data_IF_249998059311
#
_entry.id   IF_249998059311
#
_cell.length_a   1.000
_cell.length_b   1.000
_cell.length_c   1.000
_cell.angle_alpha   90.00
_cell.angle_beta   90.00
_cell.angle_gamma   90.00
#
_symmetry.space_group_name_H-M   'P 1'
#
loop_
_entity.id
_entity.type
_entity.pdbx_description
1 polymer ?
#
# COMPACT_ATOMS: atom_id res chain seq x y z
N UNK A 1 27.83 -6.82 -5.63
CA UNK A 1 27.00 -6.72 -6.49
C UNK A 1 26.00 -8.14 -5.20
N UNK A 2 25.31 -7.62 -4.58
CA UNK A 2 24.08 -8.95 -4.23
C UNK A 2 24.00 -10.04 -4.85
N UNK A 3 23.33 -11.07 -4.15
CA UNK A 3 23.38 -12.01 -4.93
C UNK A 3 21.71 -12.09 -5.12
N UNK A 4 21.48 -12.39 -6.14
CA UNK A 4 19.80 -12.24 -6.49
C UNK A 4 19.58 -12.40 -5.14
N UNK A 5 17.67 -12.34 -4.72
CA UNK A 5 17.15 -11.89 -3.76
C UNK A 5 16.42 -13.17 -4.32
N UNK A 6 15.56 -14.08 -3.16
CA UNK A 6 14.65 -14.95 -3.83
C UNK A 6 13.30 -14.29 -4.05
N UNK A 7 12.35 -13.91 -4.69
CA UNK A 7 11.38 -13.74 -4.84
C UNK A 7 10.00 -14.59 -4.03
N UNK A 8 9.09 -14.10 -3.33
CA UNK A 8 8.17 -14.67 -2.91
C UNK A 8 7.09 -14.03 -3.41
N UNK A 9 6.05 -14.70 -4.33
CA UNK A 9 4.52 -14.09 -4.26
C UNK A 9 3.61 -15.00 -4.08
N UNK A 10 2.86 -14.21 -3.11
CA UNK A 10 1.48 -15.08 -2.59
C UNK A 10 0.33 -14.54 -3.29
N UNK A 11 -0.44 -15.98 -4.00
CA UNK A 11 -1.40 -15.31 -5.26
C UNK A 11 -2.74 -16.17 -3.96
N UNK A 12 -3.70 -16.30 -4.74
CA UNK A 12 -5.29 -16.81 -4.32
C UNK A 12 -6.19 -15.49 -4.49
N UNK A 13 -7.46 -16.26 -4.29
CA UNK A 13 -8.85 -15.21 -4.33
C UNK A 13 -8.86 -13.86 -3.30
N UNK A 14 -9.73 -12.46 -4.19
CA UNK A 14 -9.62 -11.51 -3.63
C UNK A 14 -10.23 -11.73 -1.72
N UNK A 15 -9.50 -11.32 -1.31
CA UNK A 15 -10.34 -11.35 0.26
C UNK A 15 -10.16 -12.46 1.23
N UNK A 16 -9.00 -13.51 0.51
CA UNK A 16 -8.72 -14.45 1.26
C UNK A 16 -7.84 -14.09 2.27
N UNK A 17 -7.25 -12.90 2.45
CA UNK A 17 -6.17 -12.71 3.94
C UNK A 17 -4.72 -12.22 3.12
N UNK A 18 -4.12 -12.12 1.91
CA UNK A 18 -2.74 -12.70 1.40
C UNK A 18 -2.31 -11.43 2.01
N UNK A 19 -3.02 -9.86 2.28
CA UNK A 19 -2.31 -8.66 2.88
C UNK A 19 -2.01 -9.35 4.61
N UNK A 20 -3.03 -9.66 4.87
CA UNK A 20 -2.73 -10.33 6.67
C UNK A 20 -1.61 -11.16 6.74
N UNK A 21 -1.38 -11.86 5.80
CA UNK A 21 -0.44 -13.09 5.45
C UNK A 21 1.12 -12.06 5.64
N UNK A 22 1.09 -11.33 4.80
CA UNK A 22 2.59 -10.73 4.45
C UNK A 22 2.56 -9.83 5.99
N UNK A 23 1.45 -8.86 6.48
CA UNK A 23 1.63 -8.24 7.43
C UNK A 23 1.83 -9.09 9.00
N UNK A 24 1.69 -9.86 9.70
CA UNK A 24 2.36 -10.93 10.04
C UNK A 24 3.80 -11.67 10.14
N UNK A 25 3.97 -11.40 8.39
CA UNK A 25 5.34 -12.01 8.31
C UNK A 25 6.56 -10.96 8.86
N UNK A 26 5.88 -9.86 8.40
CA UNK A 26 6.60 -8.68 8.51
C UNK A 26 6.93 -8.26 10.30
N UNK A 27 5.73 -8.86 10.64
CA UNK A 27 5.32 -8.26 12.34
C UNK A 27 6.64 -9.56 12.97
N UNK A 28 6.37 -10.65 12.64
CA UNK A 28 7.75 -12.16 12.55
C UNK A 28 9.11 -11.53 12.97
N UNK A 29 8.84 -10.65 11.55
CA UNK A 29 10.57 -10.76 10.81
C UNK A 29 11.38 -9.28 11.98
N UNK A 30 10.12 -8.42 12.13
CA UNK A 30 10.62 -7.29 12.99
C UNK A 30 11.06 -8.07 14.64
N UNK A 31 10.24 -8.82 15.03
CA UNK A 31 10.30 -9.47 16.64
C UNK A 31 11.31 -10.03 16.23
N UNK A 32 11.65 -11.00 15.52
CA UNK A 32 12.85 -12.34 15.49
C UNK A 32 14.18 -11.30 15.11
N UNK A 33 14.38 -9.79 14.50
CA UNK A 33 15.76 -9.88 14.11
C UNK A 33 15.66 -8.19 14.07
N UNK A 34 15.68 -7.58 15.24
CA UNK A 34 15.63 -6.38 15.56
C UNK A 34 16.44 -5.42 14.48
N UNK A 35 17.61 -5.71 14.27
CA UNK A 35 18.18 -4.91 13.43
C UNK A 35 18.13 -5.14 11.64
N UNK A 36 16.95 -5.88 11.68
CA UNK A 36 16.54 -6.20 10.32
C UNK A 36 15.67 -4.88 9.41
N UNK A 37 16.34 -4.22 8.43
CA UNK A 37 15.70 -2.96 7.56
C UNK A 37 14.78 -3.96 6.68
N UNK A 38 13.71 -3.31 7.33
CA UNK A 38 12.22 -3.64 6.50
C UNK A 38 11.62 -2.28 5.81
N UNK A 39 11.78 -2.57 4.44
CA UNK A 39 11.44 -1.46 3.25
C UNK A 39 10.92 -2.10 2.34
N UNK A 40 9.39 -1.24 2.51
CA UNK A 40 8.45 -1.17 1.31
C UNK A 40 6.86 -0.52 2.15
N UNK A 41 6.00 -1.49 1.27
CA UNK A 41 4.38 -0.56 1.19
C UNK A 41 3.66 -1.69 0.71
N UNK A 42 2.35 -1.15 1.61
CA UNK A 42 1.44 -2.08 1.52
C UNK A 42 0.17 -1.16 1.15
N UNK A 43 -1.03 -1.74 0.36
CA UNK A 43 -2.36 -0.96 0.35
C UNK A 43 -3.06 -1.54 0.95
N UNK A 44 -4.34 -0.60 1.70
CA UNK A 44 -5.18 -0.82 2.40
C UNK A 44 -6.57 -0.18 1.72
N UNK A 45 -7.68 -0.58 1.99
CA UNK A 45 -8.83 -0.20 1.73
C UNK A 45 -9.62 0.44 2.49
N UNK A 46 -9.83 1.68 2.24
CA UNK A 46 -10.62 2.57 2.89
C UNK A 46 -12.14 2.44 2.29
N UNK A 47 -12.97 2.05 3.48
CA UNK A 47 -14.11 1.97 3.77
C UNK A 47 -15.21 2.94 4.58
N UNK A 48 -16.31 3.40 3.72
CA UNK A 48 -17.09 4.22 4.72
C UNK A 48 -18.60 3.37 4.72
N UNK A 49 -18.62 2.52 6.23
CA UNK A 49 -19.66 1.40 6.20
C UNK A 49 -19.23 0.65 5.52
N UNK A 50 -20.28 -0.28 4.68
CA UNK A 50 -20.67 -1.05 3.84
C UNK A 50 -19.84 -0.66 2.67
N UNK A 51 -19.44 0.22 2.26
CA UNK A 51 -18.81 0.74 0.66
C UNK A 51 -17.55 1.01 0.91
N UNK A 52 -16.81 0.55 0.01
CA UNK A 52 -15.39 0.96 -0.69
C UNK A 52 -15.20 2.11 -0.62
N UNK A 53 -14.28 3.11 -0.72
CA UNK A 53 -14.42 4.69 -0.91
C UNK A 53 -13.21 5.10 -1.37
N UNK A 54 -11.94 3.87 -0.85
CA UNK A 54 -10.83 4.39 -1.24
C UNK A 54 -9.63 3.43 -1.59
N UNK A 55 -8.56 3.59 -1.36
CA UNK A 55 -7.28 2.58 -1.19
C UNK A 55 -6.26 4.22 -0.59
N UNK A 56 -5.28 3.55 0.17
CA UNK A 56 -4.54 4.23 1.07
C UNK A 56 -3.48 2.91 0.47
N UNK A 57 -2.01 3.59 0.36
CA UNK A 57 -0.84 3.40 0.80
C UNK A 57 -0.19 3.68 2.30
N UNK A 58 -0.12 2.52 2.90
CA UNK A 58 0.74 2.29 4.12
C UNK A 58 2.33 1.65 3.91
N UNK A 59 3.23 2.63 4.37
CA UNK A 59 4.58 1.86 4.32
C UNK A 59 4.86 1.61 5.81
N UNK A 60 6.37 0.63 5.47
CA UNK A 60 6.43 -0.25 6.72
C UNK A 60 6.47 0.74 7.73
N UNK A 61 7.38 1.59 7.82
CA UNK A 61 7.68 2.71 8.92
C UNK A 61 6.04 3.71 9.52
N UNK A 62 4.94 3.21 8.91
CA UNK A 62 3.73 3.82 9.12
C UNK A 62 3.23 5.42 8.73
N UNK A 63 3.83 5.62 7.77
CA UNK A 63 3.79 6.48 7.05
C UNK A 63 2.31 6.15 6.33
N UNK A 64 1.19 7.03 5.77
CA UNK A 64 -0.14 6.49 5.12
C UNK A 64 -0.52 7.89 4.44
N UNK A 65 -1.03 7.63 3.37
CA UNK A 65 -1.39 8.61 2.31
C UNK A 65 -2.45 8.06 1.30
N UNK A 66 -3.54 8.96 0.62
CA UNK A 66 -4.09 8.66 0.19
C UNK A 66 -3.69 8.07 -1.68
N UNK A 67 -4.36 6.79 -2.17
CA UNK A 67 -3.51 6.15 -3.36
C UNK A 67 -5.09 6.62 -4.60
N UNK A 68 -5.90 6.33 -4.09
CA UNK A 68 -7.49 6.56 -4.92
C UNK A 68 -8.78 6.70 -4.05
N UNK A 69 -9.49 7.56 -4.25
CA UNK A 69 -10.63 7.83 -3.95
C UNK A 69 -11.76 8.18 -4.72
N UNK A 70 -13.12 7.74 -4.35
CA UNK A 70 -14.81 7.94 -5.75
C UNK A 70 -14.83 9.29 -4.58
N UNK A 71 -14.48 10.07 -3.32
CA UNK A 71 -15.13 11.31 -3.00
C UNK A 71 -13.77 11.98 -3.64
N UNK A 72 -14.12 13.35 -4.42
CA UNK A 72 -13.25 14.75 -4.72
C UNK A 72 -12.47 14.84 -3.43
N UNK A 73 -11.35 14.67 -3.02
CA UNK A 73 -10.42 15.19 -2.33
C UNK A 73 -9.87 16.49 -1.96
N UNK A 74 -9.87 17.30 -2.94
CA UNK A 74 -9.13 18.38 -3.53
C UNK A 74 -10.06 18.99 -4.65
N UNK A 75 -9.40 20.61 -4.74
CA UNK A 75 -10.03 21.65 -5.82
C UNK A 75 -9.78 20.92 -7.08
N UNK A 76 -8.22 20.47 -6.80
CA UNK A 76 -7.96 19.43 -8.49
C UNK A 76 -7.74 18.01 -8.71
N UNK A 77 -8.94 17.46 -7.88
CA UNK A 77 -8.73 16.04 -8.28
C UNK A 77 -9.63 15.67 -9.25
N UNK A 78 -10.18 16.69 -9.85
CA UNK A 78 -10.75 16.74 -11.14
C UNK A 78 -9.87 15.88 -12.44
N UNK A 79 -8.80 16.31 -12.40
CA UNK A 79 -7.74 16.50 -13.47
C UNK A 79 -7.16 15.46 -13.36
N UNK A 80 -7.19 14.66 -11.93
CA UNK A 80 -6.52 13.61 -11.44
C UNK A 80 -6.97 12.02 -13.01
N UNK A 81 -5.82 11.08 -12.87
CA UNK A 81 -6.36 10.14 -13.61
C UNK A 81 -7.59 9.20 -13.05
N UNK A 82 -8.53 8.49 -13.69
CA UNK A 82 -9.40 7.60 -13.44
C UNK A 82 -9.28 6.04 -13.56
N UNK A 83 -9.42 5.60 -12.76
CA UNK A 83 -9.64 3.81 -12.82
C UNK A 83 -11.04 3.59 -12.34
N UNK A 84 -11.75 3.16 -12.96
CA UNK A 84 -13.31 2.85 -13.16
C UNK A 84 -14.09 4.01 -12.23
N UNK A 85 -14.64 3.79 -10.85
CA UNK A 85 -15.00 4.75 -10.28
C UNK A 85 -14.30 6.09 -9.31
N UNK A 86 -12.46 5.63 -9.58
CA UNK A 86 -11.80 5.73 -8.35
C UNK A 86 -11.03 6.89 -9.18
N UNK A 87 -10.54 7.72 -8.51
CA UNK A 87 -9.79 9.36 -8.93
C UNK A 87 -8.62 8.67 -8.13
N UNK A 88 -7.30 9.14 -8.66
CA UNK A 88 -6.14 8.74 -8.27
C UNK A 88 -4.92 9.77 -8.29
N UNK A 89 -4.59 9.84 -6.72
CA UNK A 89 -3.49 11.13 -6.63
C UNK A 89 -2.28 10.19 -6.33
N UNK A 90 -1.56 10.89 -7.71
CA UNK A 90 -0.44 10.10 -8.56
C UNK A 90 0.66 10.92 -7.17
N UNK A 91 0.96 11.98 -6.73
CA UNK A 91 1.64 12.84 -6.34
C UNK A 91 1.53 12.42 -4.61
N UNK A 92 0.58 12.40 -4.19
CA UNK A 92 0.28 11.74 -2.83
C UNK A 92 0.90 10.00 -2.65
N UNK A 93 0.53 8.88 -4.11
CA UNK A 93 1.55 8.21 -3.86
C UNK A 93 2.63 7.87 -4.00
N UNK A 94 3.25 8.79 -5.20
CA UNK A 94 4.70 8.41 -5.73
C UNK A 94 5.78 8.98 -4.92
N UNK A 95 5.55 10.20 -3.62
CA UNK A 95 6.06 10.47 -2.70
C UNK A 95 6.24 9.88 -1.07
N UNK A 96 5.18 8.49 -1.33
CA UNK A 96 5.34 7.58 -0.11
C UNK A 96 5.98 6.03 -0.53
N UNK A 97 5.56 5.88 -1.86
CA UNK A 97 5.93 4.55 -2.43
C UNK A 97 7.01 4.44 -3.13
N UNK A 98 7.26 5.62 -3.69
CA UNK A 98 8.76 5.18 -4.66
C UNK A 98 9.89 5.12 -3.87
N UNK A 99 10.31 6.15 -2.49
CA UNK A 99 11.28 5.71 -1.29
C UNK A 99 11.17 4.59 -0.87
N UNK A 100 10.26 3.63 -1.20
CA UNK A 100 10.30 2.44 -0.03
C UNK A 100 10.76 1.30 -1.08
N UNK A 101 10.94 1.90 -2.71
CA UNK A 101 11.90 0.85 -4.08
C UNK A 101 13.38 0.90 -3.48
N UNK A 102 13.57 1.82 -2.96
CA UNK A 102 14.81 1.99 -3.61
C UNK A 102 15.98 1.26 -2.52
#
# INVERSE_FOLDING_TARGET
MAAPGKCFLATGPPGVGKTTLIIRVLESLRNSNPNLKLQGFYTCEVKDGPLRVGFEVVTLDGRKGLLASRKMSSSNSHRWPAVGGYRVDLSSFESLALPELQ
#
